data_IF_848709994689
#
_entry.id   IF_848709994689
#
_cell.length_a   1.000
_cell.length_b   1.000
_cell.length_c   1.000
_cell.angle_alpha   90.00
_cell.angle_beta   90.00
_cell.angle_gamma   90.00
#
_symmetry.space_group_name_H-M   'P 1'
#
loop_
_entity.id
_entity.type
_entity.pdbx_description
1 polymer ?
#
# COMPACT_ATOMS: atom_id res chain seq x y z
N UNK A 1 3.96 -21.87 28.65
CA UNK A 1 3.91 -20.71 27.60
C UNK A 1 4.73 -20.00 28.17
N UNK A 2 5.82 -19.92 28.15
CA UNK A 2 6.70 -18.20 28.65
C UNK A 2 5.86 -17.14 27.81
N UNK A 3 5.59 -16.40 29.01
CA UNK A 3 4.93 -14.79 28.70
C UNK A 3 6.35 -14.05 27.69
N UNK A 4 6.90 -13.75 26.66
CA UNK A 4 8.18 -12.83 26.74
C UNK A 4 7.59 -11.67 26.74
N UNK A 5 8.07 -10.97 27.50
CA UNK A 5 7.54 -9.45 27.59
C UNK A 5 8.89 -8.91 27.37
N UNK A 6 9.35 -7.95 25.93
CA UNK A 6 10.53 -6.89 26.34
C UNK A 6 10.22 -6.16 27.22
N UNK A 7 11.14 -5.59 28.04
CA UNK A 7 11.60 -5.06 28.99
C UNK A 7 11.52 -3.29 27.90
N UNK A 8 10.35 -2.40 28.34
CA UNK A 8 9.93 -0.98 28.08
C UNK A 8 11.13 -0.36 28.63
N UNK A 9 12.33 0.09 27.41
CA UNK A 9 13.36 0.76 27.89
C UNK A 9 13.07 2.22 28.63
N UNK A 10 13.14 2.86 29.92
CA UNK A 10 12.85 3.80 30.80
C UNK A 10 13.84 4.94 30.05
N UNK A 11 12.18 5.35 29.54
CA UNK A 11 13.10 6.61 28.68
C UNK A 11 12.34 7.74 28.95
N UNK A 12 13.88 8.93 29.60
CA UNK A 12 13.34 9.73 29.85
C UNK A 12 11.91 10.98 29.34
N UNK A 13 11.40 11.26 30.10
CA UNK A 13 10.40 11.81 29.55
C UNK A 13 10.85 13.34 28.86
N UNK A 14 10.09 13.77 27.85
CA UNK A 14 10.98 14.43 26.70
C UNK A 14 10.42 15.61 27.13
N UNK A 15 12.10 16.27 27.58
CA UNK A 15 12.29 17.37 28.53
C UNK A 15 11.48 18.59 27.43
N UNK A 16 11.54 18.41 26.33
CA UNK A 16 10.80 19.31 25.26
C UNK A 16 9.36 18.90 25.56
N UNK A 17 9.18 20.36 26.25
CA UNK A 17 7.13 20.66 25.89
C UNK A 17 7.14 21.35 24.62
N UNK A 18 6.10 20.38 24.07
CA UNK A 18 6.20 20.89 22.52
C UNK A 18 5.11 22.19 23.01
N UNK A 19 5.69 23.65 22.93
CA UNK A 19 4.74 24.70 22.82
C UNK A 19 3.11 24.04 22.24
N UNK A 20 2.54 24.39 22.52
CA UNK A 20 0.75 24.20 22.55
C UNK A 20 0.93 24.55 20.42
N UNK A 21 0.15 23.15 20.35
CA UNK A 21 -0.04 23.08 18.99
C UNK A 21 -1.02 24.76 18.75
N UNK A 22 -0.22 25.32 17.30
CA UNK A 22 -1.13 26.13 16.55
C UNK A 22 -2.70 25.46 16.32
N UNK A 23 -3.53 26.22 16.92
CA UNK A 23 -4.81 26.29 16.92
C UNK A 23 -5.09 25.49 15.42
N UNK A 24 -5.43 24.32 15.11
CA UNK A 24 -6.02 23.94 13.80
C UNK A 24 -7.33 24.93 13.48
N UNK A 25 -6.95 25.72 12.50
CA UNK A 25 -7.94 26.05 12.14
C UNK A 25 -9.27 25.45 11.52
N UNK A 26 -10.79 25.42 11.18
CA UNK A 26 -11.89 24.69 10.69
C UNK A 26 -11.39 24.10 9.09
N UNK A 27 -10.65 25.37 8.38
CA UNK A 27 -10.22 24.71 7.15
C UNK A 27 -8.52 23.97 6.66
N UNK A 28 -7.72 23.94 8.08
CA UNK A 28 -6.84 22.95 7.94
C UNK A 28 -7.83 21.72 8.49
N UNK A 29 -8.76 21.81 9.01
CA UNK A 29 -9.54 20.59 9.88
C UNK A 29 -10.29 19.88 8.34
N UNK A 30 -10.88 20.75 7.71
CA UNK A 30 -11.51 20.79 5.98
C UNK A 30 -10.71 20.12 5.26
N UNK A 31 -8.93 20.24 5.23
CA UNK A 31 -8.50 19.99 4.40
C UNK A 31 -8.37 18.12 4.35
N UNK A 32 -8.40 18.29 6.06
CA UNK A 32 -7.86 16.49 6.33
C UNK A 32 -9.21 15.82 6.53
N UNK A 33 -10.61 16.49 7.17
CA UNK A 33 -11.76 15.95 7.35
C UNK A 33 -12.26 16.69 5.94
N UNK A 34 -12.77 15.43 4.82
CA UNK A 34 -14.19 15.48 3.78
C UNK A 34 -15.15 15.99 4.41
N UNK A 35 -15.55 17.31 4.38
CA UNK A 35 -16.84 17.68 4.19
C UNK A 35 -17.84 17.01 3.68
N UNK A 36 -17.63 16.66 2.93
CA UNK A 36 -18.88 15.23 2.26
C UNK A 36 -19.50 14.21 2.28
N UNK A 37 -20.55 14.89 2.88
CA UNK A 37 -21.89 13.64 3.54
C UNK A 37 -22.27 12.70 2.32
N UNK A 38 -21.44 12.78 1.31
CA UNK A 38 -21.62 11.59 0.11
C UNK A 38 -20.08 11.20 0.44
N UNK A 39 -19.82 10.00 1.28
CA UNK A 39 -18.86 9.00 1.28
C UNK A 39 -18.80 8.36 -0.22
N UNK A 40 -18.54 8.77 -1.23
CA UNK A 40 -18.18 8.06 -2.19
C UNK A 40 -17.05 7.64 -2.23
N UNK A 41 -16.67 6.08 -2.35
CA UNK A 41 -15.34 5.53 -2.06
C UNK A 41 -14.12 5.90 -3.34
N UNK A 42 -14.84 6.61 -3.84
CA UNK A 42 -13.92 6.98 -5.48
C UNK A 42 -12.84 8.98 -4.56
N UNK A 43 -13.15 9.02 -3.21
CA UNK A 43 -12.06 9.83 -2.46
C UNK A 43 -11.36 9.07 -1.77
N UNK A 44 -10.87 7.78 -1.44
CA UNK A 44 -10.15 6.89 -1.00
C UNK A 44 -8.81 6.93 -1.29
N UNK A 45 -8.52 7.70 -2.55
CA UNK A 45 -7.34 7.84 -3.01
C UNK A 45 -6.41 8.85 -2.14
N UNK A 46 -6.54 9.79 -1.31
CA UNK A 46 -6.04 11.09 -0.82
C UNK A 46 -6.41 10.85 0.50
N UNK A 47 -6.59 9.87 1.20
CA UNK A 47 -6.79 9.37 2.51
C UNK A 47 -6.18 8.04 2.96
N UNK A 48 -4.60 9.04 3.95
CA UNK A 48 -3.88 7.98 5.01
C UNK A 48 -5.25 7.40 5.88
N UNK A 49 -4.67 6.71 6.17
CA UNK A 49 -5.33 5.61 7.58
C UNK A 49 -5.45 6.80 8.32
N UNK A 50 -4.44 7.84 8.42
CA UNK A 50 -4.62 8.67 9.34
C UNK A 50 -5.90 9.48 9.41
N UNK A 51 -5.87 10.04 8.56
CA UNK A 51 -7.30 11.13 7.30
C UNK A 51 -8.63 10.62 8.00
N UNK A 52 -8.65 8.85 8.20
CA UNK A 52 -9.97 8.14 8.43
C UNK A 52 -9.95 8.17 10.44
N UNK A 53 -8.98 8.33 10.89
CA UNK A 53 -8.89 7.97 12.33
C UNK A 53 -8.95 9.15 13.04
N UNK A 54 -8.68 10.49 12.35
CA UNK A 54 -9.13 11.87 12.26
C UNK A 54 -10.51 12.28 12.39
N UNK A 55 -11.35 11.56 11.53
CA UNK A 55 -12.86 11.78 11.22
C UNK A 55 -13.61 11.09 12.51
N UNK A 56 -13.03 9.68 12.93
CA UNK A 56 -13.39 8.75 13.73
C UNK A 56 -13.30 9.44 14.94
N UNK A 57 -12.15 10.38 15.39
CA UNK A 57 -12.48 11.07 16.40
C UNK A 57 -13.03 11.99 16.65
N UNK A 58 -13.08 13.46 15.37
CA UNK A 58 -14.38 14.12 15.36
C UNK A 58 -15.39 14.08 15.38
N UNK A 59 -15.80 13.02 14.92
CA UNK A 59 -17.25 12.43 15.01
C UNK A 59 -17.66 11.34 16.39
N UNK A 60 -16.83 11.22 17.06
CA UNK A 60 -16.78 10.16 17.95
C UNK A 60 -17.07 9.11 17.57
N UNK A 61 -16.94 7.88 16.72
CA UNK A 61 -17.29 7.07 16.23
C UNK A 61 -16.37 5.87 17.22
N UNK A 62 -16.80 4.85 16.95
CA UNK A 62 -16.16 3.50 17.54
C UNK A 62 -14.99 3.40 16.90
N UNK A 63 -13.35 3.42 17.41
CA UNK A 63 -12.45 3.32 16.66
C UNK A 63 -11.61 2.18 16.66
N UNK A 64 -11.38 1.40 15.38
CA UNK A 64 -10.40 -0.33 15.78
C UNK A 64 -9.27 -0.34 15.36
N UNK A 65 -7.90 -0.01 15.85
CA UNK A 65 -7.19 -0.28 15.15
C UNK A 65 -6.26 -1.50 14.93
N UNK A 66 -5.67 -1.58 13.66
CA UNK A 66 -5.16 -2.91 13.96
C UNK A 66 -3.47 -2.69 13.73
N UNK A 67 -2.48 -3.41 13.95
CA UNK A 67 -1.31 -3.47 13.54
C UNK A 67 -0.94 -3.20 12.02
N UNK A 68 -1.42 -3.55 10.96
CA UNK A 68 -1.66 -3.70 9.61
C UNK A 68 -2.11 -2.13 9.39
N UNK A 69 -3.15 -1.70 9.85
CA UNK A 69 -2.99 -0.13 9.34
C UNK A 69 -2.20 1.23 9.94
N UNK A 70 -1.64 0.79 10.90
CA UNK A 70 -0.58 1.75 11.31
C UNK A 70 1.01 1.20 10.19
N UNK A 71 1.05 -0.05 10.34
CA UNK A 71 2.23 -0.46 9.06
C UNK A 71 1.93 -0.03 7.58
N UNK A 72 0.57 0.28 7.21
CA UNK A 72 0.84 0.40 6.07
C UNK A 72 0.75 2.19 5.83
N UNK A 73 0.06 2.85 6.70
CA UNK A 73 0.84 4.42 7.20
C UNK A 73 1.72 4.75 7.07
N UNK A 74 2.98 3.90 7.85
CA UNK A 74 4.11 4.28 7.50
C UNK A 74 5.06 3.69 6.16
N UNK A 75 4.37 2.85 5.85
CA UNK A 75 4.88 2.32 4.37
C UNK A 75 4.45 3.08 3.58
N UNK A 76 3.46 4.02 3.25
CA UNK A 76 2.74 4.87 2.55
C UNK A 76 4.13 6.46 2.52
N UNK A 77 4.05 6.42 4.45
CA UNK A 77 5.07 7.28 4.11
C UNK A 77 6.36 7.51 3.70
N UNK A 78 6.88 6.46 3.64
CA UNK A 78 8.21 6.05 3.17
C UNK A 78 8.11 6.12 1.94
N UNK A 79 6.80 5.01 0.86
CA UNK A 79 7.06 5.10 -0.18
C UNK A 79 6.74 6.68 -0.96
N UNK A 80 6.15 8.01 -0.48
CA UNK A 80 5.83 9.08 -0.58
C UNK A 80 7.21 9.47 -0.44
N UNK A 81 8.10 9.64 0.14
CA UNK A 81 9.66 10.03 0.59
C UNK A 81 10.00 9.71 -0.44
N UNK A 82 10.54 8.37 -0.94
CA UNK A 82 11.17 8.02 -1.90
C UNK A 82 10.79 8.02 -3.14
N UNK A 83 9.87 8.99 -3.52
CA UNK A 83 9.29 8.82 -4.84
C UNK A 83 9.48 10.48 -5.04
N UNK A 84 9.44 11.05 -3.83
CA UNK A 84 9.70 12.60 -4.35
C UNK A 84 11.45 12.94 -4.24
N UNK A 85 12.16 11.65 -3.90
CA UNK A 85 13.59 11.81 -3.76
C UNK A 85 14.52 10.84 -4.62
N UNK A 86 13.92 10.16 -5.51
CA UNK A 86 14.01 8.93 -6.02
C UNK A 86 15.34 8.66 -6.70
N UNK A 87 15.72 10.03 -7.22
CA UNK A 87 17.44 10.12 -7.63
C UNK A 87 18.52 9.83 -6.39
N UNK A 88 17.95 10.48 -5.61
CA UNK A 88 18.67 10.53 -4.22
C UNK A 88 19.05 9.06 -3.83
N UNK A 89 17.99 8.07 -3.28
CA UNK A 89 18.14 6.66 -2.89
C UNK A 89 18.15 5.66 -3.62
N UNK A 90 18.41 6.12 -5.23
CA UNK A 90 18.21 4.98 -6.46
C UNK A 90 19.19 3.99 -6.56
N UNK A 91 20.71 4.99 -5.67
CA UNK A 91 21.93 3.62 -5.52
C UNK A 91 21.68 2.33 -4.61
N UNK A 92 20.89 2.88 -3.60
CA UNK A 92 20.67 1.43 -2.80
C UNK A 92 19.32 0.95 -3.30
N UNK A 93 18.56 1.25 -4.00
CA UNK A 93 16.87 0.85 -3.98
C UNK A 93 17.16 -0.40 -5.29
N UNK A 94 18.17 0.37 -6.69
CA UNK A 94 17.89 -0.54 -7.82
C UNK A 94 19.52 -0.05 -8.76
N UNK A 95 19.74 -0.55 -9.72
CA UNK A 95 21.14 -0.85 -10.44
C UNK A 95 20.82 -0.34 -11.74
N UNK A 96 20.01 -0.13 -12.13
CA UNK A 96 19.18 0.87 -13.09
C UNK A 96 18.90 2.12 -13.23
N UNK A 97 19.25 3.18 -14.57
CA UNK A 97 18.96 4.19 -14.69
C UNK A 97 17.11 4.70 -14.86
N UNK A 98 15.95 5.87 -14.91
CA UNK A 98 15.04 5.30 -14.98
C UNK A 98 14.34 4.87 -14.45
N UNK A 99 13.31 4.34 -15.28
CA UNK A 99 12.49 3.88 -15.22
C UNK A 99 12.79 1.83 -15.84
N UNK A 100 12.66 0.95 -15.00
CA UNK A 100 12.75 -0.36 -15.44
C UNK A 100 11.24 -1.07 -15.34
N UNK A 101 11.22 -1.37 -17.42
CA UNK A 101 9.85 -1.91 -16.91
C UNK A 101 9.35 -3.64 -17.00
N UNK A 102 8.54 -3.73 -15.76
CA UNK A 102 8.39 -5.38 -15.30
C UNK A 102 7.24 -6.06 -16.30
N UNK A 103 7.71 -6.86 -16.98
CA UNK A 103 6.73 -7.53 -17.77
C UNK A 103 5.82 -8.90 -16.76
N UNK A 104 4.39 -8.55 -17.01
CA UNK A 104 3.81 -9.57 -16.49
C UNK A 104 2.91 -10.39 -17.47
N UNK A 105 3.49 -11.66 -17.86
CA UNK A 105 2.30 -12.22 -18.25
C UNK A 105 1.03 -12.88 -17.53
N UNK A 106 -0.13 -12.48 -18.19
CA UNK A 106 -1.09 -12.63 -16.77
C UNK A 106 -2.05 -13.81 -17.12
N UNK A 107 -2.02 -14.40 -18.45
CA UNK A 107 -2.69 -15.30 -19.12
C UNK A 107 -3.07 -16.80 -18.06
N UNK A 108 -2.01 -16.90 -17.71
CA UNK A 108 -2.34 -18.39 -16.81
C UNK A 108 -3.31 -18.10 -15.34
N UNK A 109 -3.24 -16.75 -14.96
CA UNK A 109 -3.93 -16.29 -13.99
C UNK A 109 -5.25 -15.92 -14.28
N UNK A 110 -5.80 -16.27 -15.84
CA UNK A 110 -7.14 -16.23 -16.24
C UNK A 110 -8.50 -16.88 -15.00
N UNK A 111 -9.00 -16.60 -14.65
CA UNK A 111 -10.50 -17.11 -13.81
C UNK A 111 -11.30 -17.85 -14.96
N UNK A 112 -11.68 -18.99 -14.75
CA UNK A 112 -12.81 -19.72 -15.85
C UNK A 112 -13.62 -19.26 -15.71
N UNK A 113 -14.52 -19.29 -17.22
CA UNK A 113 -16.12 -18.14 -17.11
C UNK A 113 -16.86 -18.86 -16.12
N UNK A 114 -17.26 -20.20 -15.94
CA UNK A 114 -17.59 -21.18 -15.05
C UNK A 114 -17.64 -20.56 -13.49
N UNK A 115 -16.56 -19.99 -13.16
CA UNK A 115 -15.91 -19.62 -11.60
C UNK A 115 -15.88 -18.00 -11.70
N UNK A 116 -16.44 -17.65 -12.74
CA UNK A 116 -16.27 -16.11 -12.83
C UNK A 116 -17.22 -15.27 -11.52
N UNK A 117 -16.86 -14.21 -10.56
CA UNK A 117 -17.57 -13.58 -9.98
C UNK A 117 -18.81 -12.90 -10.60
N UNK A 118 -19.72 -12.30 -9.96
CA UNK A 118 -21.58 -12.26 -10.45
C UNK A 118 -20.97 -11.21 -11.25
N UNK A 119 -20.47 -9.90 -10.40
CA UNK A 119 -19.91 -8.78 -10.94
C UNK A 119 -18.83 -8.48 -11.31
N UNK A 120 -19.14 -6.99 -11.98
CA UNK A 120 -17.76 -6.61 -12.99
C UNK A 120 -18.01 -7.14 -14.29
N UNK A 121 -17.31 -6.15 -14.98
CA UNK A 121 -17.14 -6.32 -16.28
C UNK A 121 -16.97 -7.62 -17.14
N UNK A 122 -18.18 -7.74 -17.72
CA UNK A 122 -18.18 -9.08 -18.57
C UNK A 122 -17.20 -9.08 -20.02
N UNK A 123 -17.07 -8.23 -20.43
CA UNK A 123 -16.56 -7.85 -22.03
C UNK A 123 -14.95 -8.35 -21.56
N UNK A 124 -14.07 -8.21 -20.83
CA UNK A 124 -13.05 -8.55 -20.60
C UNK A 124 -12.69 -9.83 -19.46
N UNK A 125 -11.35 -11.12 -19.76
CA UNK A 125 -11.27 -11.76 -19.06
C UNK A 125 -10.79 -11.66 -17.47
N UNK A 126 -12.01 -12.38 -16.84
CA UNK A 126 -11.81 -12.54 -15.70
C UNK A 126 -10.03 -12.71 -14.79
N UNK A 127 -9.27 -12.12 -14.00
CA UNK A 127 -8.09 -12.36 -13.95
C UNK A 127 -7.60 -12.60 -12.82
N UNK A 128 -6.96 -13.19 -11.83
CA UNK A 128 -6.74 -13.43 -10.41
C UNK A 128 -5.89 -11.85 -9.87
N UNK A 129 -6.34 -10.71 -9.93
CA UNK A 129 -5.52 -9.77 -9.32
C UNK A 129 -4.68 -9.82 -8.47
N UNK A 130 -5.09 -10.41 -7.10
CA UNK A 130 -4.07 -10.41 -6.50
C UNK A 130 -3.36 -11.40 -6.21
N UNK A 131 -3.13 -12.22 -7.16
CA UNK A 131 -2.34 -13.07 -7.50
C UNK A 131 -1.48 -12.68 -8.48
N UNK A 132 -1.68 -11.71 -9.75
CA UNK A 132 -0.80 -10.82 -10.30
C UNK A 132 -0.16 -9.93 -9.42
N UNK A 133 -0.84 -9.24 -8.43
CA UNK A 133 -0.19 -8.02 -7.82
C UNK A 133 1.01 -8.96 -7.33
N UNK A 134 0.83 -9.97 -6.67
CA UNK A 134 1.85 -11.40 -5.52
C UNK A 134 2.96 -11.37 -6.65
N UNK A 135 2.46 -11.73 -8.08
CA UNK A 135 3.81 -11.89 -8.97
C UNK A 135 4.45 -10.90 -9.24
N UNK A 136 3.63 -10.17 -9.61
CA UNK A 136 4.88 -8.58 -9.30
C UNK A 136 5.46 -8.14 -8.86
N UNK A 137 5.08 -8.11 -7.70
CA UNK A 137 6.01 -7.69 -6.57
C UNK A 137 7.19 -8.80 -6.00
N UNK A 138 6.71 -9.84 -6.67
CA UNK A 138 7.96 -10.98 -6.95
C UNK A 138 9.19 -10.65 -7.78
N UNK A 139 8.90 -10.21 -9.25
CA UNK A 139 9.46 -9.38 -9.87
C UNK A 139 10.32 -8.13 -9.35
N UNK A 140 9.54 -7.11 -8.42
CA UNK A 140 10.35 -6.27 -7.74
C UNK A 140 11.00 -6.59 -6.97
N UNK A 141 11.05 -7.76 -6.11
CA UNK A 141 12.19 -8.56 -4.63
C UNK A 141 13.35 -8.96 -6.11
N UNK A 142 13.39 -9.58 -6.87
CA UNK A 142 14.43 -10.14 -7.26
C UNK A 142 15.06 -9.22 -7.80
N UNK A 143 14.94 -8.19 -8.37
CA UNK A 143 15.31 -6.92 -8.86
C UNK A 143 16.10 -5.92 -8.05
N UNK A 144 15.88 -5.69 -7.11
CA UNK A 144 15.84 -4.73 -5.98
C UNK A 144 17.37 -4.99 -4.87
N UNK A 145 18.15 -4.49 -4.83
CA UNK A 145 19.31 -4.29 -4.39
C UNK A 145 19.03 -4.73 -2.67
N UNK A 146 18.17 -3.88 -2.67
CA UNK A 146 17.43 -4.06 -0.49
C UNK A 146 16.90 -4.80 -0.15
N UNK A 147 16.78 -5.68 0.73
CA UNK A 147 15.51 -6.12 0.98
C UNK A 147 13.90 -5.42 1.42
N UNK A 148 14.19 -4.49 0.88
CA UNK A 148 12.85 -3.28 0.92
C UNK A 148 11.54 -3.76 0.54
N UNK A 149 11.59 -4.45 -0.26
CA UNK A 149 10.36 -5.45 -0.76
C UNK A 149 9.82 -6.38 0.17
N UNK A 150 10.85 -7.51 0.81
CA UNK A 150 10.23 -8.18 2.13
C UNK A 150 9.33 -7.37 3.64
N UNK A 151 10.97 -6.32 3.70
CA UNK A 151 10.41 -5.71 4.98
C UNK A 151 8.92 -5.04 4.64
N UNK A 152 8.03 -4.54 3.53
CA UNK A 152 7.12 -3.39 3.68
C UNK A 152 6.06 -4.87 3.18
N UNK A 153 6.21 -5.87 2.79
CA UNK A 153 5.30 -7.06 2.55
C UNK A 153 5.50 -8.19 3.74
N UNK A 154 6.10 -8.15 4.89
CA UNK A 154 5.59 -9.22 5.69
C UNK A 154 4.72 -9.04 6.42
N UNK A 155 3.64 -10.29 6.58
CA UNK A 155 2.72 -10.46 7.26
C UNK A 155 3.09 -10.62 8.64
N UNK A 156 1.76 -9.79 9.49
CA UNK A 156 1.79 -10.07 11.26
C UNK A 156 1.18 -11.44 11.57
N UNK A 157 0.57 -11.73 12.60
CA UNK A 157 -0.01 -12.84 13.25
C UNK A 157 -1.40 -12.70 12.48
N UNK A 158 -2.09 -11.43 12.38
CA UNK A 158 -3.44 -11.10 12.02
C UNK A 158 -3.86 -11.17 10.95
N UNK A 159 -2.78 -10.86 9.78
CA UNK A 159 -2.52 -10.57 8.08
C UNK A 159 -3.45 -11.72 7.81
N UNK A 160 -4.51 -10.83 7.02
CA UNK A 160 -5.33 -11.87 6.33
C UNK A 160 -4.88 -11.60 5.17
N UNK A 161 -5.69 -12.19 4.01
CA UNK A 161 -5.27 -12.50 2.24
C UNK A 161 -5.22 -10.92 1.95
N UNK A 162 -6.80 -10.08 2.61
CA UNK A 162 -6.68 -8.66 1.47
C UNK A 162 -5.38 -7.66 2.56
N UNK A 163 -5.44 -8.11 3.66
CA UNK A 163 -4.29 -7.02 4.31
C UNK A 163 -2.53 -7.52 3.50
N UNK A 164 -2.46 -8.64 3.25
CA UNK A 164 -1.62 -9.09 2.40
C UNK A 164 -1.64 -7.71 1.04
N UNK A 165 -2.62 -8.37 0.49
CA UNK A 165 -2.86 -7.87 -1.20
C UNK A 165 -2.63 -6.42 -0.66
N UNK A 166 -3.23 -5.47 0.34
CA UNK A 166 -2.72 -3.61 0.47
C UNK A 166 -1.23 -3.56 0.53
N UNK A 167 -0.56 -4.88 1.55
CA UNK A 167 0.89 -4.62 1.66
C UNK A 167 1.55 -4.51 0.04
N UNK A 168 1.09 -5.83 -0.71
CA UNK A 168 1.77 -5.96 -2.12
C UNK A 168 1.29 -4.72 -3.17
N UNK A 169 0.44 -3.90 -2.77
CA UNK A 169 0.28 -2.61 -3.71
C UNK A 169 0.51 -1.34 -3.09
N UNK A 170 1.11 -1.57 -1.88
CA UNK A 170 1.73 -0.66 -0.81
C UNK A 170 3.22 -0.83 -1.77
N UNK A 171 4.00 -1.62 -1.92
CA UNK A 171 5.23 -1.90 -2.00
C UNK A 171 5.28 -1.67 -3.51
N UNK A 172 4.51 -1.68 -4.62
CA UNK A 172 4.25 -1.22 -5.64
C UNK A 172 4.62 -0.17 -5.69
N UNK A 173 3.47 0.69 -5.10
CA UNK A 173 3.25 2.27 -5.46
C UNK A 173 4.58 2.62 -4.12
N UNK A 174 5.43 2.11 -3.44
CA UNK A 174 6.74 3.01 -2.64
C UNK A 174 7.81 3.12 -3.91
N UNK A 175 7.84 1.63 -4.61
CA UNK A 175 8.98 1.87 -5.62
C UNK A 175 8.54 2.65 -7.42
N UNK A 176 7.47 2.67 -7.04
CA UNK A 176 6.94 3.59 -8.52
C UNK A 176 7.88 4.52 -9.29
N UNK A 177 8.58 4.98 -8.85
CA UNK A 177 9.68 5.98 -9.53
C UNK A 177 10.95 4.92 -10.15
N UNK A 178 11.03 3.71 -9.60
CA UNK A 178 12.14 2.78 -10.35
C UNK A 178 11.65 1.79 -11.38
N UNK A 179 9.93 1.45 -11.17
CA UNK A 179 9.52 0.42 -11.98
C UNK A 179 8.08 0.55 -12.47
N UNK A 180 8.41 0.14 -13.94
CA UNK A 180 6.59 0.90 -14.74
C UNK A 180 6.35 -0.66 -14.93
N UNK A 181 5.18 -1.05 -14.28
CA UNK A 181 4.66 -2.08 -14.65
C UNK A 181 3.49 -2.17 -15.56
N UNK A 182 4.02 -3.44 -16.17
CA UNK A 182 3.13 -4.03 -17.39
C UNK A 182 2.51 -5.26 -17.10
N UNK A 183 0.89 -5.62 -16.97
CA UNK A 183 0.58 -6.78 -17.07
C UNK A 183 0.00 -7.05 -18.65
N UNK A 184 0.20 -8.38 -19.49
CA UNK A 184 -0.37 -8.61 -20.87
C UNK A 184 -0.80 -9.69 -20.41
N UNK A 185 -1.59 -9.88 -21.49
CA UNK A 185 -2.77 -10.86 -22.28
C UNK A 185 -2.16 -11.15 -23.53
N UNK A 186 -1.63 -12.48 -23.94
CA UNK A 186 -1.68 -12.89 -25.00
C UNK A 186 -3.22 -13.17 -25.68
N UNK A 187 -3.08 -12.60 -27.14
CA UNK A 187 -4.37 -12.63 -28.33
C UNK A 187 -4.51 -14.03 -28.11
N UNK A 188 -5.13 -14.80 -28.20
CA UNK A 188 -5.55 -16.35 -28.56
C UNK A 188 -5.47 -16.44 -30.01
N UNK A 189 -5.34 -15.74 -31.56
CA UNK A 189 -5.15 -16.71 -32.20
C UNK A 189 -4.55 -17.40 -32.68
N UNK A 190 -5.25 -18.53 -32.45
CA UNK A 190 -3.93 -19.61 -32.41
C UNK A 190 -3.51 -19.94 -33.88
N UNK A 191 -4.31 -20.29 -35.10
CA UNK A 191 -4.08 -20.32 -36.30
C UNK A 191 -5.11 -18.62 -37.38
N UNK A 192 -4.45 -18.76 -38.25
CA UNK A 192 -5.27 -17.58 -39.37
C UNK A 192 -5.16 -18.59 -40.41
#
# INVERSE_FOLDING_TARGET
>A
MATITFAVANVDACARRYTETQQLSEADLARWALKDENLSLENFQTNYPLAAELNVYCYHYPLELSVEDIWVAIAQGVGIHLNQNAEKYRYLMVSHEGQKELNLNVDSLRIPDSDRPKYGNKSVPAIDWSRAVRLMCGLVKDDMKTDMATLLTTPFSGTTPVEQAVFDCTLMDTVKAYYKYRCCLSCGIPEV
#
